data_IF_373309361766
#
_entry.id   IF_373309361766
#
_cell.length_a   1.000
_cell.length_b   1.000
_cell.length_c   1.000
_cell.angle_alpha   90.00
_cell.angle_beta   90.00
_cell.angle_gamma   90.00
#
_symmetry.space_group_name_H-M   'P 1'
#
loop_
_entity.id
_entity.type
_entity.pdbx_description
1 polymer ?
#
# COMPACT_ATOMS: atom_id res chain seq x y z
N UNK A 1 43.71 -33.41 3.28
CA UNK A 1 42.41 -33.28 2.53
C UNK A 1 42.16 -31.80 2.71
N UNK A 2 42.80 -31.15 1.52
CA UNK A 2 42.06 -29.52 1.05
C UNK A 2 41.22 -29.09 -0.06
N UNK A 3 39.60 -29.32 0.55
CA UNK A 3 38.72 -29.30 -0.86
C UNK A 3 38.74 -27.73 -0.79
N UNK A 4 39.62 -27.56 -2.18
CA UNK A 4 39.37 -26.16 -2.92
C UNK A 4 37.80 -25.59 -3.30
N UNK A 5 37.52 -24.93 -2.48
CA UNK A 5 36.51 -23.95 -2.59
C UNK A 5 36.50 -23.49 -4.05
N UNK A 6 36.07 -23.95 -4.86
CA UNK A 6 36.10 -22.89 -6.67
C UNK A 6 35.39 -22.36 -6.28
N UNK A 7 36.00 -20.79 -6.41
CA UNK A 7 35.03 -19.63 -6.59
C UNK A 7 34.44 -19.68 -7.97
N UNK A 8 33.32 -20.09 -7.99
CA UNK A 8 32.44 -19.81 -9.62
C UNK A 8 32.69 -18.95 -9.75
N UNK A 9 32.71 -17.64 -11.30
CA UNK A 9 33.26 -16.49 -11.64
C UNK A 9 31.13 -16.19 -11.72
N UNK A 10 31.08 -14.95 -11.68
CA UNK A 10 29.84 -14.46 -11.41
C UNK A 10 29.37 -14.52 -12.36
N UNK A 11 29.62 -14.83 -13.49
CA UNK A 11 29.09 -15.33 -15.17
C UNK A 11 28.54 -16.68 -14.86
N UNK A 12 29.45 -17.83 -14.36
CA UNK A 12 28.87 -19.15 -14.23
C UNK A 12 27.57 -19.10 -13.12
N UNK A 13 27.59 -18.41 -12.53
CA UNK A 13 26.46 -18.00 -11.49
C UNK A 13 25.22 -18.05 -12.04
N UNK A 14 25.71 -16.66 -12.94
CA UNK A 14 24.38 -16.01 -13.85
C UNK A 14 23.87 -17.50 -15.15
N UNK A 15 24.85 -17.61 -15.37
CA UNK A 15 24.26 -18.81 -16.46
C UNK A 15 23.84 -20.13 -15.70
N UNK A 16 23.89 -20.57 -14.81
CA UNK A 16 23.62 -21.50 -14.00
C UNK A 16 22.08 -21.56 -13.32
N UNK A 17 22.11 -20.14 -12.57
CA UNK A 17 20.71 -19.94 -11.77
C UNK A 17 19.64 -19.15 -12.47
N UNK A 18 20.08 -18.47 -13.40
CA UNK A 18 19.51 -17.44 -13.90
C UNK A 18 18.71 -17.79 -15.69
N UNK A 19 19.84 -17.96 -16.27
CA UNK A 19 19.82 -18.08 -18.37
C UNK A 19 18.84 -19.24 -18.07
N UNK A 20 19.63 -20.29 -17.23
CA UNK A 20 19.14 -22.39 -17.77
C UNK A 20 17.63 -22.18 -16.78
N UNK A 21 17.32 -21.48 -15.91
CA UNK A 21 15.75 -21.15 -15.73
C UNK A 21 15.26 -20.69 -16.64
N UNK A 22 15.55 -19.45 -17.08
CA UNK A 22 14.75 -18.70 -18.34
C UNK A 22 14.81 -19.48 -19.33
N UNK A 23 15.54 -20.51 -19.47
CA UNK A 23 16.02 -21.37 -21.50
C UNK A 23 14.59 -21.88 -21.44
N UNK A 24 14.00 -22.90 -20.53
CA UNK A 24 12.95 -23.41 -20.60
C UNK A 24 11.84 -22.57 -21.17
N UNK A 25 11.41 -21.78 -20.83
CA UNK A 25 10.25 -20.95 -21.11
C UNK A 25 10.66 -19.91 -21.81
N UNK A 26 11.60 -18.80 -22.19
CA UNK A 26 11.74 -17.73 -23.17
C UNK A 26 12.67 -18.62 -24.07
N UNK A 27 12.51 -18.38 -25.59
CA UNK A 27 12.94 -18.82 -26.98
C UNK A 27 13.42 -17.60 -27.73
N UNK A 28 12.83 -16.51 -27.43
CA UNK A 28 13.10 -15.80 -28.79
C UNK A 28 13.85 -14.04 -28.14
N UNK A 29 14.96 -13.61 -28.19
CA UNK A 29 15.27 -12.77 -27.68
C UNK A 29 14.98 -11.35 -28.05
N UNK A 30 14.97 -10.31 -27.31
CA UNK A 30 14.41 -9.16 -28.03
C UNK A 30 15.33 -8.52 -28.65
N UNK A 31 14.76 -8.14 -29.92
CA UNK A 31 16.37 -7.27 -30.52
C UNK A 31 16.89 -7.88 -31.73
N UNK A 32 17.85 -7.08 -32.56
CA UNK A 32 18.19 -8.19 -33.77
C UNK A 32 19.85 -8.72 -33.31
N UNK A 33 20.53 -8.45 -32.71
CA UNK A 33 21.84 -8.57 -31.74
C UNK A 33 21.65 -9.77 -30.07
N UNK A 34 21.37 -11.22 -29.89
CA UNK A 34 21.32 -12.07 -29.29
C UNK A 34 22.79 -11.79 -28.48
N UNK A 35 23.86 -11.86 -28.64
CA UNK A 35 25.06 -11.31 -28.01
C UNK A 35 25.02 -10.75 -27.32
N UNK A 36 24.78 -9.28 -27.31
CA UNK A 36 24.66 -7.82 -26.94
C UNK A 36 24.27 -8.10 -26.10
N UNK A 37 22.56 -8.67 -25.67
CA UNK A 37 21.83 -8.85 -25.11
C UNK A 37 21.89 -9.77 -23.93
N UNK A 38 22.48 -10.59 -23.99
CA UNK A 38 23.33 -11.39 -23.17
C UNK A 38 24.81 -11.01 -22.17
N UNK A 39 25.27 -10.44 -23.01
CA UNK A 39 26.19 -9.98 -22.36
C UNK A 39 25.84 -8.41 -21.69
N UNK A 40 25.18 -7.51 -21.40
CA UNK A 40 24.13 -6.96 -21.41
C UNK A 40 23.94 -6.96 -19.82
N UNK A 41 22.79 -8.67 -19.95
CA UNK A 41 22.26 -8.81 -19.09
C UNK A 41 22.98 -9.44 -17.71
N UNK A 42 24.64 -10.23 -18.30
CA UNK A 42 25.35 -10.56 -17.34
C UNK A 42 25.94 -9.44 -16.84
N UNK A 43 26.29 -8.65 -16.71
CA UNK A 43 26.86 -7.18 -16.59
C UNK A 43 26.44 -6.32 -15.31
N UNK A 44 25.11 -6.58 -15.68
CA UNK A 44 23.64 -5.82 -14.98
C UNK A 44 23.64 -7.37 -13.89
N UNK A 45 23.33 -8.38 -13.69
CA UNK A 45 23.38 -9.13 -13.40
C UNK A 45 24.55 -9.55 -11.94
N UNK A 46 25.47 -9.20 -12.45
CA UNK A 46 26.93 -9.28 -11.65
C UNK A 46 26.83 -9.05 -10.28
N UNK A 47 25.83 -8.34 -9.66
CA UNK A 47 26.37 -7.95 -8.56
C UNK A 47 24.87 -8.73 -7.62
N UNK A 48 24.29 -9.45 -7.91
CA UNK A 48 23.06 -10.18 -7.32
C UNK A 48 23.75 -11.45 -6.59
N UNK A 49 22.87 -12.03 -5.42
CA UNK A 49 23.55 -13.14 -5.05
C UNK A 49 22.86 -14.45 -5.44
N UNK A 50 23.13 -15.86 -5.35
CA UNK A 50 22.63 -16.71 -5.94
C UNK A 50 21.18 -17.06 -5.78
N UNK A 51 20.99 -16.66 -4.21
CA UNK A 51 19.77 -16.70 -4.27
C UNK A 51 18.42 -15.94 -4.87
N UNK A 52 18.91 -14.42 -4.37
CA UNK A 52 18.25 -13.56 -5.37
C UNK A 52 17.94 -13.80 -7.15
N UNK A 53 19.17 -14.25 -7.53
CA UNK A 53 19.32 -14.81 -8.93
C UNK A 53 17.95 -16.13 -9.65
N UNK A 54 18.14 -16.82 -8.20
CA UNK A 54 16.76 -17.94 -8.39
C UNK A 54 15.46 -17.75 -8.22
N UNK A 55 15.41 -16.57 -7.26
CA UNK A 55 14.33 -15.94 -7.04
C UNK A 55 13.63 -15.09 -8.45
N UNK A 56 14.43 -14.23 -8.74
CA UNK A 56 14.59 -13.42 -10.11
C UNK A 56 13.99 -14.13 -11.06
N UNK A 57 14.83 -15.03 -11.32
CA UNK A 57 14.47 -16.38 -12.37
C UNK A 57 12.84 -16.95 -12.78
N UNK A 58 12.41 -17.14 -11.18
CA UNK A 58 11.46 -17.63 -10.94
C UNK A 58 10.13 -16.77 -10.63
N UNK A 59 9.94 -15.75 -10.42
CA UNK A 59 9.19 -14.46 -11.03
C UNK A 59 9.14 -13.88 -12.29
N UNK A 60 9.89 -14.11 -13.15
CA UNK A 60 9.81 -14.06 -14.39
C UNK A 60 8.87 -15.06 -14.69
N UNK A 61 9.57 -16.63 -14.56
CA UNK A 61 8.84 -17.34 -15.36
C UNK A 61 7.38 -17.75 -14.81
N UNK A 62 6.90 -17.40 -13.91
CA UNK A 62 5.80 -17.36 -12.90
C UNK A 62 4.73 -16.28 -13.68
N UNK A 63 5.36 -14.81 -14.29
CA UNK A 63 4.87 -13.79 -14.88
C UNK A 63 4.65 -14.14 -16.69
N UNK A 64 5.12 -14.92 -17.13
CA UNK A 64 5.52 -15.04 -18.79
C UNK A 64 4.49 -15.11 -19.06
N UNK A 65 3.95 -14.50 -19.52
CA UNK A 65 3.30 -14.49 -20.77
C UNK A 65 3.32 -14.88 -22.31
N UNK A 66 4.63 -14.73 -22.14
CA UNK A 66 5.11 -14.98 -23.72
C UNK A 66 6.25 -15.54 -24.10
N UNK A 67 6.81 -15.93 -24.75
CA UNK A 67 8.03 -17.18 -24.86
C UNK A 67 9.26 -15.97 -25.43
N UNK A 68 9.00 -14.82 -25.77
CA UNK A 68 10.24 -13.53 -25.56
C UNK A 68 10.74 -13.66 -24.45
N UNK A 69 12.12 -13.38 -24.25
CA UNK A 69 12.96 -12.99 -23.17
C UNK A 69 12.51 -11.42 -23.13
N UNK A 70 12.41 -11.54 -21.39
CA UNK A 70 12.12 -10.05 -21.19
C UNK A 70 13.38 -8.76 -21.96
N UNK A 71 12.93 -7.83 -21.10
CA UNK A 71 13.88 -6.86 -21.43
C UNK A 71 15.11 -6.66 -20.72
N UNK A 72 16.12 -6.51 -20.66
CA UNK A 72 17.44 -6.52 -19.26
C UNK A 72 17.15 -5.67 -18.28
N UNK A 73 16.23 -4.44 -18.83
CA UNK A 73 15.66 -3.59 -16.89
C UNK A 73 14.40 -4.25 -16.65
N UNK A 74 13.83 -5.18 -17.29
CA UNK A 74 12.77 -6.29 -16.57
C UNK A 74 13.78 -7.22 -15.65
N UNK A 75 14.79 -7.73 -16.17
CA UNK A 75 15.73 -8.70 -15.50
C UNK A 75 16.13 -8.00 -14.15
N UNK A 76 16.60 -6.94 -13.96
CA UNK A 76 17.39 -6.26 -13.29
C UNK A 76 15.97 -6.35 -12.20
N UNK A 77 15.19 -5.50 -12.51
CA UNK A 77 13.87 -5.36 -11.68
C UNK A 77 13.23 -6.76 -10.91
N UNK A 78 13.06 -7.61 -11.24
CA UNK A 78 12.86 -8.68 -10.66
C UNK A 78 14.05 -9.31 -9.80
N UNK A 79 15.25 -9.08 -10.02
CA UNK A 79 16.22 -9.66 -9.17
C UNK A 79 16.08 -8.75 -8.23
N UNK A 80 16.25 -7.08 -8.00
CA UNK A 80 16.41 -6.26 -7.41
C UNK A 80 14.65 -6.28 -6.68
N UNK A 81 13.69 -6.42 -6.49
CA UNK A 81 12.82 -7.08 -6.33
C UNK A 81 12.65 -7.96 -5.12
N UNK A 82 13.37 -9.32 -5.60
CA UNK A 82 13.74 -10.10 -4.98
C UNK A 82 14.99 -10.65 -4.01
N UNK A 83 15.72 -9.45 -4.34
CA UNK A 83 16.89 -9.19 -3.36
C UNK A 83 15.92 -8.40 -2.02
N UNK A 84 14.86 -7.30 -2.79
CA UNK A 84 14.74 -6.84 -1.27
C UNK A 84 13.65 -7.23 -0.46
N UNK A 85 12.53 -8.69 -1.35
CA UNK A 85 11.90 -9.75 -0.45
C UNK A 85 13.10 -10.60 0.48
N UNK A 86 14.21 -10.63 0.08
CA UNK A 86 15.32 -11.97 0.71
C UNK A 86 15.75 -11.05 1.77
N UNK A 87 16.11 -9.89 1.66
CA UNK A 87 16.34 -8.72 2.42
C UNK A 87 15.55 -8.28 3.29
N UNK A 88 14.41 -8.90 3.69
CA UNK A 88 12.82 -8.27 4.38
C UNK A 88 12.82 -6.81 4.68
N UNK A 89 13.05 -6.04 3.16
CA UNK A 89 12.70 -4.50 3.04
C UNK A 89 11.68 -4.38 2.60
N UNK A 90 10.37 -3.51 3.29
CA UNK A 90 9.33 -3.52 3.37
C UNK A 90 9.30 -3.05 1.40
N UNK A 91 8.10 -3.96 0.92
CA UNK A 91 7.65 -3.80 -0.29
C UNK A 91 7.19 -1.90 -0.11
N UNK A 92 7.93 -1.32 -1.38
CA UNK A 92 7.20 0.32 -1.47
C UNK A 92 6.15 -0.50 -2.25
N UNK A 93 4.83 0.18 -1.92
CA UNK A 93 3.56 -0.31 -2.27
C UNK A 93 3.62 0.85 -3.73
N UNK A 94 3.09 -0.31 -4.95
CA UNK A 94 3.54 0.04 -6.43
C UNK A 94 1.78 0.94 -5.90
N UNK A 95 2.47 2.16 -6.00
CA UNK A 95 2.03 3.28 -6.35
C UNK A 95 0.57 3.26 -7.50
N UNK A 96 -0.38 2.66 -7.23
CA UNK A 96 -1.65 2.34 -8.59
C UNK A 96 -1.91 4.06 -9.15
N UNK A 97 -0.60 4.56 -10.02
CA UNK A 97 -1.28 5.97 -10.26
C UNK A 97 -2.61 5.82 -10.91
N UNK A 98 -3.66 6.19 -10.60
CA UNK A 98 -5.27 5.74 -10.81
C UNK A 98 -6.14 6.40 -10.05
N UNK A 99 -6.86 7.15 -10.64
CA UNK A 99 -8.39 7.51 -9.89
C UNK A 99 -8.70 6.78 -8.43
N UNK A 100 -8.68 7.93 -7.76
CA UNK A 100 -8.95 7.64 -5.60
C UNK A 100 -10.74 6.43 -6.73
N UNK A 101 -10.37 5.27 -5.93
CA UNK A 101 -11.89 4.55 -5.88
C UNK A 101 -12.77 5.13 -5.51
N UNK A 102 -13.95 5.17 -5.81
CA UNK A 102 -15.52 5.85 -5.34
C UNK A 102 -15.55 4.91 -4.01
N UNK A 103 -16.50 5.89 -2.98
CA UNK A 103 -16.36 6.15 -1.35
C UNK A 103 -17.14 4.67 -1.10
N UNK A 104 -18.01 4.54 -1.59
CA UNK A 104 -19.15 3.26 -1.64
C UNK A 104 -17.78 1.99 -1.93
N UNK A 105 -17.42 1.87 -3.34
CA UNK A 105 -16.80 0.96 -3.54
C UNK A 105 -14.84 0.62 -1.97
N UNK A 106 -14.56 1.35 -1.68
CA UNK A 106 -13.44 1.33 -0.25
C UNK A 106 -14.37 0.87 0.68
N UNK A 107 -15.66 1.19 0.88
CA UNK A 107 -16.45 0.68 1.92
C UNK A 107 -16.60 -0.57 2.00
N UNK A 108 -16.95 -1.25 0.66
CA UNK A 108 -17.18 -2.66 0.45
C UNK A 108 -16.20 -3.17 0.80
N UNK A 109 -14.71 -2.79 -0.01
CA UNK A 109 -13.70 -3.88 0.06
C UNK A 109 -13.45 -3.71 1.41
N UNK A 110 -13.14 -2.85 2.26
CA UNK A 110 -12.67 -2.21 3.85
C UNK A 110 -13.95 -3.56 4.36
N UNK A 111 -14.87 -3.17 4.56
CA UNK A 111 -15.74 -4.47 5.30
C UNK A 111 -15.95 -5.71 4.84
N UNK A 112 -15.58 -6.19 3.39
CA UNK A 112 -15.11 -7.60 3.07
C UNK A 112 -13.84 -8.12 3.45
N UNK A 113 -12.57 -6.98 3.50
CA UNK A 113 -11.49 -7.73 4.08
C UNK A 113 -11.48 -7.58 5.46
N UNK A 114 -11.74 -6.33 6.37
CA UNK A 114 -11.75 -6.58 7.85
C UNK A 114 -12.89 -5.78 8.29
N UNK A 115 -14.09 -6.27 8.66
CA UNK A 115 -15.33 -5.75 9.39
C UNK A 115 -14.69 -5.21 10.96
N UNK A 116 -14.07 -5.75 10.99
CA UNK A 116 -13.56 -5.49 12.98
C UNK A 116 -12.57 -4.08 13.06
N UNK A 117 -12.10 -4.11 11.95
CA UNK A 117 -11.19 -2.81 11.69
C UNK A 117 -11.74 -1.83 11.54
N UNK A 118 -13.06 -2.06 10.73
CA UNK A 118 -13.79 -0.61 10.52
C UNK A 118 -15.02 -0.21 11.42
N UNK A 119 -14.98 -1.36 12.08
CA UNK A 119 -15.76 -0.82 13.02
C UNK A 119 -15.45 -0.27 14.41
N UNK A 120 -13.79 -0.71 14.83
CA UNK A 120 -12.96 -0.11 15.73
C UNK A 120 -12.34 1.19 15.20
N UNK A 121 -13.02 1.77 13.86
CA UNK A 121 -12.42 2.80 12.97
C UNK A 121 -13.38 3.46 13.29
N UNK A 122 -14.63 3.32 13.40
CA UNK A 122 -15.41 4.04 14.09
C UNK A 122 -15.95 4.78 15.13
N UNK A 123 -15.66 3.72 15.89
CA UNK A 123 -15.72 3.87 17.19
C UNK A 123 -14.64 5.01 18.26
N UNK A 124 -13.15 4.56 17.55
CA UNK A 124 -12.51 5.36 18.02
C UNK A 124 -12.25 6.90 16.71
N UNK A 125 -13.02 6.84 16.05
CA UNK A 125 -13.42 8.19 15.35
C UNK A 125 -12.09 8.70 13.96
N UNK A 126 -11.67 7.21 13.44
CA UNK A 126 -11.02 7.61 12.27
C UNK A 126 -11.04 7.12 11.28
N UNK A 127 -12.15 6.66 11.41
CA UNK A 127 -13.12 5.87 10.11
C UNK A 127 -12.80 6.75 8.63
N UNK A 128 -12.82 7.97 8.57
CA UNK A 128 -12.73 8.91 7.85
C UNK A 128 -11.31 8.84 6.92
N UNK A 129 -10.04 8.42 7.63
CA UNK A 129 -9.12 8.86 7.67
C UNK A 129 -8.63 7.24 6.61
N UNK A 130 -9.09 6.44 7.22
CA UNK A 130 -9.46 4.59 7.30
C UNK A 130 -9.91 4.75 5.66
N UNK A 131 -11.09 4.86 5.32
CA UNK A 131 -11.80 5.14 3.76
C UNK A 131 -10.76 5.92 2.90
N UNK A 132 -10.44 6.93 3.12
CA UNK A 132 -9.69 7.63 2.36
C UNK A 132 -8.06 7.26 2.14
N UNK A 133 -7.31 6.56 2.91
CA UNK A 133 -6.31 5.25 2.84
C UNK A 133 -7.01 4.33 1.44
N UNK A 134 -7.78 3.36 1.95
CA UNK A 134 -8.28 2.35 1.23
C UNK A 134 -8.64 2.75 -0.25
N UNK A 135 -9.25 4.05 -0.53
CA UNK A 135 -9.55 4.90 -2.05
C UNK A 135 -8.34 5.05 -2.68
N UNK A 136 -7.38 5.52 -2.12
CA UNK A 136 -5.63 5.70 -2.48
C UNK A 136 -5.42 4.96 -3.03
N UNK A 137 -4.80 3.97 -2.10
CA UNK A 137 -3.96 2.96 -1.99
C UNK A 137 -4.49 1.06 -2.71
N UNK A 138 -5.91 1.49 -2.56
CA UNK A 138 -6.75 0.26 -3.09
C UNK A 138 -6.05 -1.19 -2.32
N UNK A 139 -6.13 -0.92 -0.88
CA UNK A 139 -5.66 -1.98 -0.37
C UNK A 139 -6.07 -1.35 1.08
N UNK A 140 -6.04 -2.64 2.26
CA UNK A 140 -6.13 -2.38 2.92
C UNK A 140 -4.57 -1.80 4.22
N UNK A 141 -4.74 -0.99 5.01
CA UNK A 141 -3.38 -0.29 5.81
C UNK A 141 -2.55 -1.68 6.53
N UNK A 142 -1.76 -1.38 6.82
CA UNK A 142 -0.73 -2.30 7.79
C UNK A 142 -1.17 -1.94 9.35
N UNK A 143 -0.57 -2.66 9.66
CA UNK A 143 -0.48 -2.43 11.61
C UNK A 143 0.26 -1.05 11.75
N UNK A 144 1.67 -0.59 11.39
CA UNK A 144 2.27 1.08 11.33
C UNK A 144 1.78 2.11 10.73
N UNK A 145 0.56 1.54 9.47
CA UNK A 145 -0.31 2.49 8.82
C UNK A 145 -1.32 2.71 9.61
N UNK A 146 -1.77 2.02 10.02
CA UNK A 146 -3.43 1.93 11.28
C UNK A 146 -2.79 3.14 12.37
N UNK A 147 -1.90 2.46 12.70
CA UNK A 147 -1.00 3.35 13.94
C UNK A 147 -1.27 4.94 13.41
N UNK A 148 -0.22 4.94 12.18
CA UNK A 148 -0.45 6.67 11.51
C UNK A 148 -1.67 6.90 11.26
N UNK A 149 -2.33 6.44 11.26
CA UNK A 149 -3.77 7.32 10.94
C UNK A 149 -4.31 7.48 12.15
N UNK A 150 -4.39 6.61 12.73
CA UNK A 150 -5.30 6.95 14.25
C UNK A 150 -4.07 8.44 15.25
N UNK A 151 -3.14 8.20 15.17
CA UNK A 151 -2.18 9.92 15.62
C UNK A 151 -2.65 10.66 14.88
N UNK A 152 -2.59 10.47 13.51
CA UNK A 152 -3.02 11.77 12.54
C UNK A 152 -4.55 12.30 13.09
N UNK A 153 -5.59 10.87 13.25
CA UNK A 153 -6.61 11.63 13.67
C UNK A 153 -6.48 12.41 15.02
N UNK A 154 -6.01 11.72 16.22
CA UNK A 154 -5.83 12.19 17.49
C UNK A 154 -5.78 14.01 17.28
N UNK A 155 -4.20 14.01 16.68
CA UNK A 155 -3.79 14.98 16.31
C UNK A 155 -4.79 16.18 15.84
N UNK A 156 -5.12 16.39 14.87
CA UNK A 156 -6.30 16.51 14.33
C UNK A 156 -7.58 17.25 15.09
N UNK A 157 -8.37 16.25 15.61
CA UNK A 157 -9.16 16.34 16.25
C UNK A 157 -8.63 17.45 18.00
N UNK A 158 -7.46 17.39 18.36
CA UNK A 158 -6.92 18.29 18.86
C UNK A 158 -6.60 19.75 18.71
N UNK A 159 -6.23 19.64 17.47
CA UNK A 159 -5.91 20.65 17.12
C UNK A 159 -7.09 21.55 16.69
N UNK A 160 -8.48 21.00 15.85
CA UNK A 160 -10.22 21.67 15.36
C UNK A 160 -10.49 21.86 17.20
N UNK A 161 -10.32 21.18 17.94
CA UNK A 161 -10.50 21.63 19.58
C UNK A 161 -10.04 22.60 20.06
N UNK A 162 -8.41 22.77 19.51
CA UNK A 162 -7.83 23.89 20.38
C UNK A 162 -8.13 25.00 19.51
N UNK A 163 -8.61 25.18 18.11
CA UNK A 163 -8.89 25.98 17.28
C UNK A 163 -10.26 26.60 17.59
N UNK A 164 -11.16 25.78 18.11
CA UNK A 164 -12.71 25.99 18.99
C UNK A 164 -12.82 27.02 20.07
N UNK A 165 -11.74 26.27 21.15
CA UNK A 165 -11.33 26.99 22.13
C UNK A 165 -10.85 28.16 21.99
N UNK A 166 -9.58 28.47 21.37
CA UNK A 166 -8.96 29.74 21.45
C UNK A 166 -9.96 30.96 20.66
N UNK A 167 -10.98 30.56 19.31
CA UNK A 167 -12.00 31.31 18.86
C UNK A 167 -12.62 31.57 20.57
N UNK A 168 -13.46 30.46 20.98
CA UNK A 168 -14.16 30.89 22.12
C UNK A 168 -13.77 32.17 23.05
N UNK A 169 -12.24 32.19 23.55
CA UNK A 169 -12.06 32.59 24.16
C UNK A 169 -11.56 34.16 23.64
N UNK A 170 -11.60 34.46 22.36
CA UNK A 170 -11.86 35.79 21.84
C UNK A 170 -12.62 36.23 21.79
N UNK A 171 -13.87 35.76 21.64
CA UNK A 171 -15.21 35.97 21.72
C UNK A 171 -15.74 36.60 22.97
N UNK A 172 -15.37 35.75 24.07
CA UNK A 172 -15.37 36.17 25.12
C UNK A 172 -14.83 37.05 25.67
N UNK A 173 -13.35 37.43 25.17
CA UNK A 173 -13.27 38.70 25.43
C UNK A 173 -13.95 39.79 25.14
N UNK A 174 -14.23 39.63 24.04
CA UNK A 174 -14.70 40.47 23.19
C UNK A 174 -16.29 40.90 23.37
N UNK A 175 -16.94 40.07 24.13
CA UNK A 175 -18.43 39.70 24.37
C UNK A 175 -18.59 39.65 26.15
N UNK A 176 -19.13 40.45 26.81
CA UNK A 176 -19.41 39.90 28.15
C UNK A 176 -20.52 39.02 28.66
N UNK A 177 -20.73 38.17 27.57
CA UNK A 177 -21.45 37.00 27.25
C UNK A 177 -20.75 35.73 27.71
N UNK A 178 -20.83 34.81 28.80
CA UNK A 178 -20.32 33.36 28.27
C UNK A 178 -21.23 32.57 27.72
N UNK A 179 -20.03 32.73 26.46
CA UNK A 179 -20.63 31.88 25.42
C UNK A 179 -20.22 30.43 25.40
N UNK A 180 -21.00 29.24 25.34
CA UNK A 180 -20.57 27.95 25.89
C UNK A 180 -20.25 27.32 24.70
N UNK A 181 -20.72 27.80 23.59
CA UNK A 181 -20.02 27.09 22.11
C UNK A 181 -19.91 28.32 20.79
N UNK A 182 -19.35 27.90 20.24
CA UNK A 182 -19.10 29.54 18.92
C UNK A 182 -20.35 29.09 18.07
N UNK A 183 -20.73 30.45 17.26
CA UNK A 183 -21.97 30.53 16.97
C UNK A 183 -21.58 29.54 15.26
N UNK A 184 -22.92 28.98 14.95
CA UNK A 184 -23.16 27.88 13.74
C UNK A 184 -22.58 28.48 12.49
N UNK A 185 -22.51 30.14 12.43
CA UNK A 185 -22.17 30.30 11.45
C UNK A 185 -20.54 30.66 11.48
N UNK A 186 -19.65 30.41 12.59
CA UNK A 186 -18.67 30.68 12.58
C UNK A 186 -18.06 29.73 11.89
N UNK A 187 -16.85 30.36 11.00
CA UNK A 187 -15.60 29.65 10.37
C UNK A 187 -15.34 28.53 10.65
N UNK A 188 -14.54 28.42 11.90
CA UNK A 188 -14.24 27.44 12.90
C UNK A 188 -15.25 26.35 13.00
N UNK A 189 -16.49 26.55 13.30
CA UNK A 189 -17.68 26.00 13.80
C UNK A 189 -17.91 25.70 12.25
N UNK A 190 -18.18 25.48 11.53
CA UNK A 190 -19.00 25.09 10.14
C UNK A 190 -17.45 24.06 10.06
N UNK A 191 -16.39 24.10 9.82
CA UNK A 191 -15.25 23.60 9.36
C UNK A 191 -15.10 22.00 10.61
N UNK A 192 -15.24 22.40 11.46
CA UNK A 192 -15.93 21.15 12.77
C UNK A 192 -17.06 20.36 12.47
N UNK A 193 -17.85 20.64 12.26
CA UNK A 193 -19.46 20.26 11.90
C UNK A 193 -19.08 19.80 10.87
N UNK A 194 -18.28 20.28 9.78
CA UNK A 194 -18.17 19.46 8.36
C UNK A 194 -17.65 18.20 8.57
N UNK A 195 -16.24 18.01 9.53
CA UNK A 195 -15.83 16.91 9.78
C UNK A 195 -17.11 16.00 10.65
N UNK A 196 -17.67 16.68 11.47
CA UNK A 196 -18.22 15.81 11.90
C UNK A 196 -19.66 14.82 11.10
N UNK A 197 -20.01 15.52 10.26
CA UNK A 197 -20.89 14.92 9.31
C UNK A 197 -20.09 14.24 8.52
N UNK A 198 -19.56 14.37 8.65
CA UNK A 198 -18.63 13.10 7.25
C UNK A 198 -17.99 11.93 8.05
N UNK A 199 -17.95 11.91 9.20
CA UNK A 199 -17.65 10.98 10.18
C UNK A 199 -19.01 10.05 10.64
N UNK A 200 -19.96 11.12 11.07
CA UNK A 200 -21.46 10.05 10.63
C UNK A 200 -21.80 9.38 10.02
N UNK A 201 -21.41 10.10 8.84
CA UNK A 201 -21.81 9.88 6.98
C UNK A 201 -21.22 8.54 7.11
N UNK A 202 -20.00 8.00 6.91
CA UNK A 202 -19.22 7.27 7.12
C UNK A 202 -19.55 6.18 7.91
N UNK A 203 -19.71 6.65 8.90
CA UNK A 203 -20.33 5.35 10.46
C UNK A 203 -21.49 4.89 9.60
N UNK A 204 -22.92 5.60 9.09
CA UNK A 204 -24.01 4.91 8.88
C UNK A 204 -24.12 4.15 8.01
N UNK A 205 -22.67 4.65 6.72
CA UNK A 205 -22.90 3.75 5.60
C UNK A 205 -22.00 2.17 5.97
N UNK A 206 -20.78 2.07 6.63
CA UNK A 206 -19.94 1.30 7.59
C UNK A 206 -21.28 0.35 7.87
N UNK A 207 -21.68 0.79 8.95
CA UNK A 207 -22.87 -0.10 9.68
C UNK A 207 -23.57 -0.58 8.97
N UNK A 208 -24.18 0.32 7.89
CA UNK A 208 -25.11 -0.55 6.80
C UNK A 208 -24.55 -2.00 5.94
N UNK A 209 -23.23 -1.95 5.65
CA UNK A 209 -22.18 -2.85 4.74
C UNK A 209 -21.93 -3.64 5.71
N UNK A 210 -21.86 -3.46 7.25
CA UNK A 210 -20.95 -4.72 7.93
C UNK A 210 -22.71 -5.58 8.25
N UNK A 211 -23.70 -4.72 8.67
CA UNK A 211 -25.03 -5.86 8.40
C UNK A 211 -25.71 -6.62 6.87
N UNK A 212 -25.35 -5.89 5.91
CA UNK A 212 -24.95 -6.80 5.09
C UNK A 212 -24.42 -7.81 4.75
N UNK A 213 -22.97 -7.72 4.78
CA UNK A 213 -22.20 -9.16 4.80
C UNK A 213 -22.61 -9.67 5.71
N UNK A 214 -22.81 -9.40 7.05
CA UNK A 214 -23.04 -10.38 7.85
C UNK A 214 -24.70 -11.49 7.27
N UNK A 215 -25.31 -10.80 7.30
CA UNK A 215 -26.59 -11.39 6.51
C UNK A 215 -26.25 -12.25 5.12
N UNK A 216 -25.61 -11.85 4.60
CA UNK A 216 -24.56 -13.17 3.21
C UNK A 216 -23.85 -13.91 3.63
N UNK A 217 -23.17 -13.97 5.37
CA UNK A 217 -22.80 -15.00 5.40
C UNK A 217 -23.52 -16.30 6.14
N UNK A 218 -24.69 -15.42 6.89
CA UNK A 218 -25.58 -16.74 7.35
C UNK A 218 -26.58 -17.28 6.04
N UNK A 219 -26.42 -16.74 5.36
CA UNK A 219 -27.22 -17.72 4.24
C UNK A 219 -26.69 -19.12 3.59
N UNK A 220 -25.42 -18.71 3.82
CA UNK A 220 -24.27 -19.76 2.98
C UNK A 220 -23.97 -21.39 4.12
N UNK A 221 -24.35 -21.04 5.13
CA UNK A 221 -24.81 -22.29 6.33
C UNK A 221 -25.74 -22.69 6.27
#
# INVERSE_FOLDING_TARGET
MSAATQTKSANDLIALYFLSTLGGTFKKVPGSNEEAYFTSLREKLSGFSEDVLKAGADALVLAAKSTVWPFVGECVKACTEAQRQLEGAPEPSLQVGGYPWPEHVAIKVMVGADADVALSACIAGWQADLVDFVRREKRMPDMVETETLVVATMERNRRVAGQVKTALDVLRGETTRELAALPPNHPIQLMADTFERRRERLAGLIAKEVLRHGEMQDVEL
#
